data_IF_340302249659
#
_entry.id   IF_340302249659
#
_cell.length_a   1.000
_cell.length_b   1.000
_cell.length_c   1.000
_cell.angle_alpha   90.00
_cell.angle_beta   90.00
_cell.angle_gamma   90.00
#
_symmetry.space_group_name_H-M   'P 1'
#
loop_
_entity.id
_entity.type
_entity.pdbx_description
1 polymer ?
#
# COMPACT_ATOMS: atom_id res chain seq x y z
N UNK A 1 17.40 2.62 -112.12
CA UNK A 1 16.60 3.55 -113.38
C UNK A 1 17.21 2.91 -114.47
N UNK A 2 16.09 2.63 -115.74
CA UNK A 2 16.42 2.06 -116.61
C UNK A 2 16.97 4.17 -118.13
N UNK A 3 17.43 3.59 -118.71
CA UNK A 3 17.71 5.22 -119.90
C UNK A 3 16.74 5.82 -120.05
N UNK A 4 15.52 5.20 -120.48
CA UNK A 4 14.52 6.28 -120.85
C UNK A 4 13.94 7.13 -119.79
N UNK A 5 14.18 6.11 -118.25
CA UNK A 5 13.73 6.90 -117.13
C UNK A 5 14.85 8.60 -117.02
N UNK A 6 16.30 7.66 -117.51
CA UNK A 6 17.09 9.14 -117.38
C UNK A 6 16.74 10.18 -118.18
N UNK A 7 16.60 9.89 -119.61
CA UNK A 7 16.47 11.12 -120.91
C UNK A 7 15.18 11.54 -120.38
N UNK A 8 14.31 10.92 -120.06
CA UNK A 8 13.00 12.34 -119.33
C UNK A 8 13.30 13.29 -118.25
N UNK A 9 14.13 12.72 -117.45
CA UNK A 9 14.56 13.57 -116.70
C UNK A 9 15.67 14.40 -116.75
N UNK A 10 16.61 13.99 -117.59
CA UNK A 10 17.56 14.86 -118.14
C UNK A 10 16.68 16.36 -118.89
N UNK A 11 16.07 15.88 -119.83
CA UNK A 11 14.57 17.41 -120.63
C UNK A 11 13.96 17.65 -119.63
N UNK A 12 13.39 16.98 -118.35
CA UNK A 12 12.73 18.07 -117.13
C UNK A 12 14.15 18.72 -116.79
N UNK A 13 15.10 18.76 -116.43
CA UNK A 13 15.88 19.49 -115.98
C UNK A 13 16.26 20.98 -116.84
N UNK A 14 16.58 20.30 -118.18
CA UNK A 14 16.94 21.55 -119.00
C UNK A 14 15.24 22.54 -119.43
N UNK A 15 14.49 22.00 -119.27
CA UNK A 15 13.01 23.06 -119.35
C UNK A 15 12.56 23.78 -118.23
N UNK A 16 13.21 23.07 -116.51
CA UNK A 16 12.44 23.99 -115.24
C UNK A 16 13.85 24.53 -114.42
N UNK A 17 14.90 23.89 -115.13
CA UNK A 17 16.35 24.28 -114.41
C UNK A 17 16.49 23.40 -113.23
N UNK A 18 15.89 22.58 -112.81
CA UNK A 18 15.85 21.81 -111.59
C UNK A 18 14.77 20.21 -111.81
N UNK A 19 14.96 19.14 -111.11
CA UNK A 19 13.90 18.09 -111.02
C UNK A 19 14.26 17.57 -109.87
N UNK A 20 13.65 16.49 -109.50
CA UNK A 20 14.28 15.99 -108.17
C UNK A 20 13.63 14.11 -109.07
N UNK A 21 15.12 13.28 -108.38
CA UNK A 21 14.80 11.84 -108.15
C UNK A 21 15.11 11.47 -106.73
N UNK A 22 13.93 10.18 -106.80
CA UNK A 22 14.10 9.46 -105.67
C UNK A 22 15.29 8.23 -105.93
N UNK A 23 15.94 8.46 -104.83
CA UNK A 23 17.04 7.30 -104.71
C UNK A 23 16.61 6.07 -104.19
N UNK A 24 16.26 5.47 -104.60
CA UNK A 24 15.03 4.49 -103.39
C UNK A 24 14.06 5.01 -102.90
N UNK A 25 13.78 4.25 -102.38
CA UNK A 25 12.15 5.22 -101.79
C UNK A 25 12.11 5.97 -100.72
N UNK A 26 12.98 6.47 -99.82
CA UNK A 26 13.27 7.67 -98.91
C UNK A 26 14.43 8.53 -98.73
N UNK A 27 15.31 8.77 -100.51
CA UNK A 27 16.14 9.78 -100.64
C UNK A 27 15.48 10.69 -101.97
N UNK A 28 15.55 11.34 -101.60
CA UNK A 28 15.27 12.69 -102.45
C UNK A 28 16.41 13.20 -102.98
N UNK A 29 16.78 13.45 -104.08
CA UNK A 29 17.80 14.20 -105.40
C UNK A 29 17.29 15.19 -105.88
N UNK A 30 17.71 16.46 -105.81
CA UNK A 30 17.34 17.42 -106.50
C UNK A 30 18.60 18.09 -107.10
N UNK A 31 18.17 18.15 -108.46
CA UNK A 31 19.28 18.05 -109.50
C UNK A 31 19.49 20.08 -110.11
N UNK A 32 20.45 20.63 -110.53
CA UNK A 32 19.99 22.10 -110.56
C UNK A 32 21.42 22.40 -111.35
N UNK A 33 20.87 22.62 -112.81
CA UNK A 33 21.93 23.27 -113.69
C UNK A 33 21.90 24.77 -114.21
N UNK A 34 23.26 25.14 -113.90
CA UNK A 34 23.91 26.50 -113.90
C UNK A 34 24.75 26.66 -114.68
N UNK A 35 24.33 26.92 -116.55
CA UNK A 35 25.09 26.91 -117.13
C UNK A 35 25.86 25.69 -117.76
N UNK A 36 27.02 25.27 -117.68
CA UNK A 36 27.41 23.84 -117.55
C UNK A 36 27.62 23.23 -116.36
N UNK A 37 27.52 23.27 -115.27
CA UNK A 37 27.32 23.46 -114.32
C UNK A 37 26.18 22.44 -113.24
N UNK A 38 26.35 20.92 -112.76
CA UNK A 38 25.02 20.73 -112.26
C UNK A 38 25.18 20.41 -110.87
N UNK A 39 24.48 20.61 -110.07
CA UNK A 39 24.39 20.73 -109.00
C UNK A 39 23.16 19.40 -107.85
N UNK A 40 23.96 18.85 -107.12
CA UNK A 40 22.93 17.94 -106.78
C UNK A 40 22.78 18.29 -105.41
N UNK A 41 21.86 18.58 -105.05
CA UNK A 41 20.97 18.27 -103.30
C UNK A 41 20.39 17.14 -102.88
N UNK A 42 20.87 16.58 -102.18
CA UNK A 42 20.57 15.13 -101.43
C UNK A 42 19.63 15.59 -100.02
N UNK A 43 18.34 15.15 -99.90
CA UNK A 43 17.48 15.21 -98.64
C UNK A 43 16.91 13.79 -98.60
N UNK A 44 16.37 13.68 -97.30
CA UNK A 44 14.96 12.70 -97.11
C UNK A 44 14.03 12.59 -97.77
N UNK A 45 13.09 11.84 -98.10
CA UNK A 45 11.35 11.68 -98.52
C UNK A 45 10.32 11.98 -96.85
N UNK A 46 9.56 12.35 -97.66
CA UNK A 46 8.69 13.26 -96.86
C UNK A 46 8.48 11.87 -95.51
N UNK A 47 7.85 10.87 -95.66
CA UNK A 47 7.81 9.61 -94.76
C UNK A 47 8.90 9.39 -93.59
N UNK A 48 10.40 9.42 -94.12
CA UNK A 48 11.04 9.57 -92.92
C UNK A 48 11.27 11.29 -92.03
N UNK A 49 11.11 12.36 -92.87
CA UNK A 49 10.44 13.20 -92.65
C UNK A 49 9.51 13.61 -91.21
N UNK A 50 8.65 13.15 -91.44
CA UNK A 50 7.05 12.89 -91.32
C UNK A 50 7.34 12.28 -89.91
N UNK A 51 8.22 11.12 -89.90
CA UNK A 51 8.40 10.46 -88.97
C UNK A 51 9.28 10.85 -87.86
N UNK A 52 10.41 11.50 -88.23
CA UNK A 52 11.02 12.16 -87.56
C UNK A 52 10.70 13.12 -86.30
N UNK A 53 9.88 14.12 -87.29
CA UNK A 53 8.55 14.82 -86.62
C UNK A 53 8.23 14.72 -85.66
N UNK A 54 7.00 13.73 -85.78
CA UNK A 54 6.37 13.23 -84.67
C UNK A 54 7.12 12.91 -83.92
N UNK A 55 8.24 11.95 -83.97
CA UNK A 55 9.09 11.65 -82.86
C UNK A 55 9.81 12.96 -82.20
N UNK A 56 10.04 13.52 -82.98
CA UNK A 56 10.58 15.07 -81.86
C UNK A 56 9.72 15.47 -81.30
N UNK A 57 8.32 15.45 -81.62
CA UNK A 57 7.51 15.92 -80.57
C UNK A 57 7.08 15.12 -79.86
N UNK A 58 6.93 13.78 -80.06
CA UNK A 58 6.79 12.73 -78.89
C UNK A 58 8.22 12.98 -77.44
N UNK A 59 9.19 13.03 -78.08
CA UNK A 59 10.44 13.47 -77.15
C UNK A 59 10.13 14.57 -76.33
N UNK A 60 9.85 15.41 -76.88
CA UNK A 60 9.26 16.95 -76.51
C UNK A 60 8.60 17.18 -75.52
N UNK A 61 7.51 15.93 -75.68
CA UNK A 61 6.03 16.01 -74.25
C UNK A 61 7.22 15.00 -73.56
N UNK A 62 7.66 14.17 -73.81
CA UNK A 62 8.36 12.80 -72.35
C UNK A 62 9.22 13.69 -71.62
N UNK A 63 9.80 14.76 -72.51
CA UNK A 63 10.98 15.68 -71.80
C UNK A 63 9.65 16.67 -70.39
N UNK A 64 8.66 16.90 -71.14
CA UNK A 64 7.85 17.93 -70.31
C UNK A 64 7.48 16.75 -69.30
N UNK A 65 7.04 15.44 -69.32
CA UNK A 65 6.69 15.01 -67.94
C UNK A 65 7.96 14.52 -67.19
N UNK A 66 8.86 13.94 -67.55
CA UNK A 66 10.24 14.24 -66.59
C UNK A 66 10.57 15.03 -66.13
N UNK A 67 10.25 16.35 -66.60
CA UNK A 67 10.47 17.48 -65.88
C UNK A 67 9.46 17.79 -64.55
N UNK A 68 8.28 17.40 -64.77
CA UNK A 68 6.82 17.84 -64.18
C UNK A 68 7.29 16.35 -62.48
N UNK A 69 7.72 14.97 -63.04
CA UNK A 69 7.95 13.95 -62.01
C UNK A 69 9.02 14.49 -61.18
N UNK A 70 10.31 15.34 -61.94
CA UNK A 70 11.45 15.88 -61.38
C UNK A 70 11.03 16.73 -60.15
N UNK A 71 9.69 17.54 -60.23
CA UNK A 71 9.43 18.33 -59.45
C UNK A 71 8.43 17.76 -58.06
N UNK A 72 7.81 16.64 -58.99
CA UNK A 72 6.99 15.98 -57.75
C UNK A 72 7.86 15.38 -56.47
N UNK A 73 8.64 14.66 -57.57
CA UNK A 73 9.88 13.83 -56.48
C UNK A 73 10.79 14.59 -55.57
N UNK A 74 11.16 16.11 -56.09
CA UNK A 74 11.56 16.84 -55.14
C UNK A 74 10.66 17.29 -54.17
N UNK A 75 9.59 17.77 -54.45
CA UNK A 75 8.22 18.05 -53.71
C UNK A 75 8.21 16.76 -52.21
N UNK A 76 8.18 15.52 -52.71
CA UNK A 76 8.05 14.20 -52.11
C UNK A 76 9.48 14.55 -50.68
N UNK A 77 10.47 14.70 -51.46
CA UNK A 77 11.64 14.41 -50.72
C UNK A 77 11.58 15.41 -49.65
N UNK A 78 10.73 16.45 -49.73
CA UNK A 78 10.63 17.23 -48.59
C UNK A 78 9.67 16.71 -47.68
N UNK A 79 8.35 16.47 -47.92
CA UNK A 79 7.82 16.02 -47.10
C UNK A 79 8.07 14.96 -46.18
N UNK A 80 9.11 14.11 -47.34
CA UNK A 80 9.38 12.84 -45.96
C UNK A 80 10.54 13.68 -45.00
N UNK A 81 11.13 14.37 -45.36
CA UNK A 81 12.40 15.38 -44.56
C UNK A 81 11.79 16.01 -43.19
N UNK A 82 10.47 16.50 -43.50
CA UNK A 82 9.24 16.71 -42.47
C UNK A 82 8.72 15.82 -41.35
N UNK A 83 8.10 14.58 -42.29
CA UNK A 83 7.76 13.71 -41.71
C UNK A 83 8.91 12.85 -40.54
N UNK A 84 9.72 13.15 -41.26
CA UNK A 84 11.36 12.43 -40.73
C UNK A 84 11.21 13.24 -38.89
N UNK A 85 11.30 14.84 -39.18
CA UNK A 85 11.27 15.39 -37.65
C UNK A 85 10.10 15.14 -37.14
N UNK A 86 8.92 15.13 -37.48
CA UNK A 86 7.75 14.65 -36.44
C UNK A 86 7.49 13.83 -35.98
N UNK A 87 8.05 12.59 -36.81
CA UNK A 87 8.32 11.45 -36.21
C UNK A 87 9.45 11.61 -34.82
N UNK A 88 10.31 12.18 -34.94
CA UNK A 88 11.23 12.54 -34.06
C UNK A 88 10.86 13.03 -33.16
N UNK A 89 9.87 14.27 -33.26
CA UNK A 89 8.96 15.00 -32.09
C UNK A 89 8.27 14.25 -31.54
N UNK A 90 7.61 13.09 -31.96
CA UNK A 90 7.03 12.69 -31.52
C UNK A 90 7.74 11.19 -30.42
N UNK A 91 8.76 10.51 -31.17
CA UNK A 91 9.53 10.02 -30.30
C UNK A 91 9.90 10.93 -29.11
N UNK A 92 10.36 12.24 -28.96
CA UNK A 92 10.49 12.65 -27.29
C UNK A 92 9.19 13.27 -26.86
N UNK A 93 8.18 13.06 -27.59
CA UNK A 93 6.79 13.61 -26.78
C UNK A 93 6.59 12.09 -25.82
N UNK A 94 6.78 10.98 -26.50
CA UNK A 94 6.18 9.75 -25.92
C UNK A 94 7.42 9.08 -25.23
N UNK A 95 8.72 9.76 -25.16
CA UNK A 95 9.57 9.31 -23.88
C UNK A 95 9.20 10.80 -22.61
N UNK A 96 9.22 11.46 -22.89
CA UNK A 96 8.51 12.31 -21.92
C UNK A 96 6.85 11.82 -21.14
N UNK A 97 6.15 11.28 -21.68
CA UNK A 97 4.90 10.76 -21.54
C UNK A 97 4.96 9.73 -20.10
N UNK A 98 6.23 8.45 -21.03
CA UNK A 98 6.27 7.50 -20.55
C UNK A 98 7.00 7.73 -19.04
N UNK A 99 8.29 9.09 -18.45
CA UNK A 99 8.83 9.48 -17.28
C UNK A 99 7.17 9.78 -16.69
N UNK A 100 6.43 10.75 -17.20
CA UNK A 100 5.30 11.21 -16.28
C UNK A 100 4.59 10.37 -15.54
N UNK A 101 3.85 9.10 -16.96
CA UNK A 101 3.23 8.02 -16.62
C UNK A 101 4.04 7.39 -14.88
N UNK A 102 4.85 7.03 -15.38
CA UNK A 102 5.80 6.46 -14.29
C UNK A 102 5.92 6.86 -12.47
N UNK A 103 5.77 8.25 -12.73
CA UNK A 103 6.32 9.25 -11.56
C UNK A 103 4.63 9.42 -11.24
N UNK A 104 3.62 9.76 -11.96
CA UNK A 104 2.23 9.77 -11.47
C UNK A 104 1.73 8.18 -10.96
N UNK A 105 1.84 7.23 -11.42
CA UNK A 105 1.90 5.50 -10.73
C UNK A 105 2.56 5.89 -9.25
N UNK A 106 3.65 6.35 -9.31
CA UNK A 106 4.52 6.10 -7.81
C UNK A 106 3.93 7.31 -6.99
N UNK A 107 3.48 8.37 -7.50
CA UNK A 107 2.58 9.46 -6.59
C UNK A 107 1.62 8.82 -6.28
N UNK A 108 0.53 8.26 -7.13
CA UNK A 108 -0.58 7.54 -6.46
C UNK A 108 -0.28 6.15 -5.50
N UNK A 109 0.60 5.39 -6.12
CA UNK A 109 1.05 4.91 -4.66
C UNK A 109 2.01 5.26 -3.29
N UNK A 110 2.25 6.18 -3.52
CA UNK A 110 2.95 7.14 -2.44
C UNK A 110 1.28 7.50 -1.38
N UNK A 111 0.25 8.03 -2.22
CA UNK A 111 -1.10 8.78 -1.50
C UNK A 111 -1.66 7.52 -1.01
N UNK A 112 -1.88 6.45 -1.91
CA UNK A 112 -2.54 5.24 -1.44
C UNK A 112 -1.65 4.74 -0.08
N UNK A 113 -0.60 4.82 0.41
CA UNK A 113 -0.10 4.61 1.31
C UNK A 113 0.10 5.91 2.66
N UNK A 114 -0.68 6.92 2.00
CA UNK A 114 -1.04 7.55 3.40
C UNK A 114 -2.45 6.82 4.72
N UNK A 115 -1.95 7.28 5.40
CA UNK A 115 -3.26 6.24 6.71
C UNK A 115 -3.18 6.90 8.04
N UNK A 116 -4.55 7.54 7.93
CA UNK A 116 -4.65 8.47 9.75
C UNK A 116 -4.32 7.07 10.81
N UNK A 117 -4.23 7.84 11.61
CA UNK A 117 -3.86 7.05 12.87
C UNK A 117 -5.65 6.88 13.81
N UNK A 118 -5.69 6.11 14.72
CA UNK A 118 -7.15 5.71 15.26
C UNK A 118 -7.56 7.02 16.06
N UNK A 119 -8.68 7.34 15.97
CA UNK A 119 -9.67 8.34 16.47
C UNK A 119 -9.00 8.90 17.90
N UNK A 120 -8.94 10.09 18.11
CA UNK A 120 -8.97 10.67 19.37
C UNK A 120 -9.57 11.93 19.44
N UNK A 121 -10.67 11.95 20.51
CA UNK A 121 -11.46 12.98 20.73
C UNK A 121 -10.82 14.25 21.03
N UNK A 122 -9.64 14.51 21.49
CA UNK A 122 -8.79 15.40 21.96
C UNK A 122 -7.92 15.80 20.66
N UNK A 123 -7.30 15.19 19.55
CA UNK A 123 -6.84 15.53 18.68
C UNK A 123 -7.32 15.24 17.58
N UNK A 124 -7.81 15.62 17.02
CA UNK A 124 -8.91 15.64 15.72
C UNK A 124 -7.74 15.80 14.09
N UNK A 125 -7.16 15.99 14.28
CA UNK A 125 -5.73 16.40 12.82
C UNK A 125 -5.04 15.29 13.06
N UNK A 126 -4.58 14.23 12.40
CA UNK A 126 -3.71 13.58 11.54
C UNK A 126 -2.80 13.89 10.40
N UNK A 127 -2.05 13.62 10.53
CA UNK A 127 -0.73 13.82 9.54
C UNK A 127 -0.15 12.78 9.21
N UNK A 128 -0.18 12.17 7.67
CA UNK A 128 0.60 10.95 7.10
C UNK A 128 1.55 11.51 6.16
N UNK A 129 2.66 10.88 6.20
CA UNK A 129 3.60 10.83 4.90
C UNK A 129 3.79 9.13 4.55
N UNK A 130 3.79 9.30 2.83
CA UNK A 130 3.91 8.03 1.89
C UNK A 130 4.64 8.31 1.25
N UNK A 131 5.79 6.79 0.84
CA UNK A 131 6.28 7.23 -0.60
C UNK A 131 5.80 5.56 -1.36
N UNK A 132 6.27 5.90 -2.84
CA UNK A 132 5.50 4.87 -3.28
C UNK A 132 6.69 4.99 -4.67
N UNK A 133 6.79 3.91 -5.22
CA UNK A 133 7.83 3.26 -6.40
C UNK A 133 6.75 2.72 -7.27
N UNK A 134 7.51 3.08 -8.68
CA UNK A 134 6.97 2.02 -10.06
C UNK A 134 7.74 2.36 -11.14
N UNK A 135 7.88 1.55 -11.40
CA UNK A 135 9.61 1.40 -12.62
C UNK A 135 10.46 2.21 -12.31
N UNK A 136 11.17 2.75 -12.82
CA UNK A 136 12.27 4.02 -12.95
C UNK A 136 11.53 5.28 -11.64
N UNK A 137 10.45 5.49 -11.47
CA UNK A 137 9.21 6.38 -10.95
C UNK A 137 9.48 6.50 -9.56
N UNK A 138 9.48 7.40 -8.65
CA UNK A 138 9.52 7.57 -7.37
C UNK A 138 8.47 9.07 -7.01
N UNK A 139 7.98 8.68 -5.88
CA UNK A 139 6.92 9.87 -5.29
C UNK A 139 7.22 9.29 -3.75
N UNK A 140 7.23 10.81 -2.93
CA UNK A 140 6.64 11.04 -1.88
C UNK A 140 5.05 11.50 -2.31
N UNK A 141 4.38 11.39 -0.10
CA UNK A 141 3.30 12.14 -0.64
C UNK A 141 2.98 12.75 1.35
N UNK A 142 2.39 13.71 1.10
CA UNK A 142 1.81 13.91 2.64
C UNK A 142 0.43 14.39 2.72
N UNK A 143 -0.34 13.89 3.75
CA UNK A 143 -1.41 14.02 4.02
C UNK A 143 -1.63 14.52 5.29
N UNK A 144 -3.06 15.03 5.23
CA UNK A 144 -3.50 15.52 6.41
C UNK A 144 -5.40 14.97 6.19
N UNK A 145 -5.63 14.66 7.68
CA UNK A 145 -7.04 14.27 7.75
C UNK A 145 -7.31 14.75 8.96
N UNK A 146 -8.97 15.06 8.83
CA UNK A 146 -9.60 15.80 9.62
C UNK A 146 -11.01 14.81 10.05
N UNK A 147 -10.52 14.23 11.42
CA UNK A 147 -11.90 13.82 12.08
C UNK A 147 -12.58 14.06 13.06
N UNK A 148 -13.84 15.31 13.00
CA UNK A 148 -14.72 15.91 13.98
C UNK A 148 -14.93 15.34 14.80
N UNK A 149 -15.59 13.47 14.84
CA UNK A 149 -16.08 12.27 15.59
C UNK A 149 -15.53 11.29 15.20
N UNK A 150 -16.00 10.07 15.46
CA UNK A 150 -15.82 8.99 15.21
C UNK A 150 -15.65 8.33 14.14
N UNK A 151 -16.97 9.22 13.42
CA UNK A 151 -17.88 8.14 11.77
C UNK A 151 -17.61 9.10 10.70
N UNK A 152 -17.18 10.36 10.85
CA UNK A 152 -16.88 11.14 10.04
C UNK A 152 -15.42 11.72 9.76
N UNK A 153 -14.80 11.75 8.61
CA UNK A 153 -13.28 11.75 8.30
C UNK A 153 -13.39 12.54 6.80
N UNK A 154 -12.55 13.27 7.07
CA UNK A 154 -12.02 14.04 5.81
C UNK A 154 -10.71 14.09 5.35
N UNK A 155 -10.03 14.40 3.98
CA UNK A 155 -8.73 13.38 4.19
C UNK A 155 -8.48 14.59 2.70
N UNK A 156 -7.28 15.32 2.95
CA UNK A 156 -6.35 16.12 1.75
C UNK A 156 -4.53 15.31 1.36
N UNK A 157 -4.71 15.42 0.06
CA UNK A 157 -3.57 14.58 0.19
C UNK A 157 -2.48 15.24 -1.49
N UNK A 158 -0.96 15.11 -1.08
CA UNK A 158 -0.17 15.94 -2.16
C UNK A 158 0.50 14.89 -2.40
N UNK A 159 1.47 15.21 -3.42
CA UNK A 159 2.69 14.23 -4.09
C UNK A 159 3.46 15.76 -3.67
N UNK A 160 4.75 14.69 -3.68
CA UNK A 160 6.08 15.91 -3.39
C UNK A 160 7.36 15.40 -3.93
N UNK A 161 8.00 16.07 -4.64
CA UNK A 161 9.46 15.19 -4.62
C UNK A 161 9.65 14.82 -6.14
N UNK A 162 8.63 14.64 -7.26
CA UNK A 162 8.96 13.84 -8.09
C UNK A 162 8.54 15.04 -9.33
N UNK A 163 8.48 15.75 -9.27
CA UNK A 163 8.13 17.12 -10.46
C UNK A 163 7.12 16.75 -11.46
N UNK A 164 5.84 16.11 -10.36
CA UNK A 164 4.50 16.04 -10.72
C UNK A 164 3.77 15.71 -9.70
N UNK A 165 3.10 17.22 -9.32
CA UNK A 165 1.96 17.48 -8.35
C UNK A 165 0.90 16.66 -8.71
N UNK A 166 0.29 15.53 -7.84
CA UNK A 166 -0.96 15.44 -7.52
C UNK A 166 -1.20 15.68 -6.60
N UNK A 167 -3.14 15.75 -6.35
CA UNK A 167 -3.42 16.29 -5.54
C UNK A 167 -4.66 15.13 -5.32
N UNK A 168 -5.16 14.53 -3.83
CA UNK A 168 -6.31 14.07 -3.58
C UNK A 168 -7.36 15.07 -2.17
N UNK A 169 -8.68 14.76 -2.53
CA UNK A 169 -9.61 14.83 -1.72
C UNK A 169 -10.67 14.26 -1.42
N UNK A 170 -11.14 13.75 0.10
CA UNK A 170 -11.73 12.64 0.34
C UNK A 170 -13.03 12.80 1.41
N UNK A 171 -13.88 12.10 1.30
CA UNK A 171 -14.73 11.95 2.91
C UNK A 171 -15.00 10.67 2.93
N UNK A 172 -14.82 10.07 4.32
CA UNK A 172 -15.21 8.62 4.85
C UNK A 172 -16.43 8.69 5.58
N UNK A 173 -17.53 8.15 5.60
CA UNK A 173 -18.50 7.73 7.13
C UNK A 173 -18.16 6.04 6.95
N UNK A 174 -18.49 6.28 8.93
CA UNK A 174 -18.84 5.30 9.07
C UNK A 174 -20.51 4.94 9.16
N UNK A 175 -21.16 3.49 8.79
CA UNK A 175 -22.34 3.30 8.82
C UNK A 175 -22.26 2.12 9.81
N UNK A 176 -23.32 2.13 10.40
CA UNK A 176 -23.34 0.68 11.65
C UNK A 176 -24.09 1.02 13.21
N UNK A 177 -24.91 0.18 13.62
CA UNK A 177 -25.11 0.00 14.79
C UNK A 177 -23.94 0.75 16.30
N UNK A 178 -24.08 1.91 16.05
CA UNK A 178 -23.57 2.89 17.27
C UNK A 178 -23.89 2.60 18.79
N UNK A 179 -22.36 2.18 19.36
CA UNK A 179 -22.59 1.98 20.98
C UNK A 179 -22.27 2.98 21.48
N UNK A 180 -23.02 3.96 22.60
CA UNK A 180 -22.57 4.96 23.25
C UNK A 180 -21.51 5.29 24.07
N UNK A 181 -20.50 3.80 23.62
CA UNK A 181 -19.30 4.16 24.40
C UNK A 181 -18.31 4.86 23.53
N UNK A 182 -17.34 5.46 23.34
CA UNK A 182 -16.52 6.09 22.76
C UNK A 182 -15.20 4.49 22.39
N UNK A 183 -14.79 4.30 21.45
CA UNK A 183 -14.01 3.13 21.12
C UNK A 183 -12.63 3.60 20.93
N UNK A 184 -12.42 4.81 21.38
CA UNK A 184 -10.92 5.57 21.23
C UNK A 184 -10.27 4.97 22.14
N UNK A 185 -9.47 4.16 21.96
CA UNK A 185 -8.00 3.38 22.93
C UNK A 185 -7.76 4.34 23.94
N UNK A 186 -7.81 5.44 23.63
CA UNK A 186 -7.46 6.39 24.66
C UNK A 186 -8.53 6.91 25.75
N UNK A 187 -10.10 6.80 25.16
CA UNK A 187 -10.88 6.92 26.03
C UNK A 187 -10.81 5.68 26.86
N UNK A 188 -10.88 4.70 26.64
CA UNK A 188 -11.10 3.19 27.12
C UNK A 188 -10.02 3.26 27.98
N UNK A 189 -8.97 3.84 27.96
CA UNK A 189 -7.32 3.91 29.06
C UNK A 189 -7.46 4.84 29.51
N UNK A 190 -8.48 5.57 29.65
CA UNK A 190 -8.71 6.99 30.69
C UNK A 190 -9.76 6.25 31.50
N UNK A 191 -10.89 5.78 31.07
CA UNK A 191 -12.16 5.31 31.85
C UNK A 191 -11.54 3.97 32.45
N UNK A 192 -10.58 2.41 32.45
CA UNK A 192 -9.95 1.75 32.42
C UNK A 192 -9.16 2.49 33.96
N UNK A 193 -7.86 3.37 33.89
CA UNK A 193 -6.89 4.44 34.57
C UNK A 193 -7.84 4.40 35.66
N UNK A 194 -9.19 4.94 35.57
CA UNK A 194 -9.96 5.55 36.74
C UNK A 194 -10.61 4.85 37.60
N UNK A 195 -10.65 3.48 37.00
CA UNK A 195 -11.10 2.12 37.34
C UNK A 195 -10.48 1.92 38.10
N UNK A 196 -8.96 1.59 38.38
CA UNK A 196 -8.25 1.37 38.65
C UNK A 196 -8.24 2.20 39.58
N UNK A 197 -8.24 3.37 39.72
CA UNK A 197 -7.89 4.33 40.44
C UNK A 197 -8.79 3.82 41.86
N UNK A 198 -10.76 4.15 41.39
CA UNK A 198 -11.42 3.45 42.05
C UNK A 198 -11.22 2.50 43.08
N UNK A 199 -10.83 1.20 42.38
CA UNK A 199 -10.76 -0.12 42.83
C UNK A 199 -9.85 0.17 43.93
N UNK A 200 -8.55 1.24 43.46
CA UNK A 200 -7.48 0.95 45.05
C UNK A 200 -7.92 1.82 46.13
N UNK A 201 -8.88 2.94 45.75
CA UNK A 201 -9.70 3.16 46.83
C UNK A 201 -10.92 2.48 47.90
N UNK A 202 -11.12 1.68 46.99
CA UNK A 202 -12.50 1.13 47.45
C UNK A 202 -11.69 -0.29 48.87
N UNK A 203 -10.74 -0.86 48.01
CA UNK A 203 -9.86 -1.79 48.81
C UNK A 203 -9.00 -0.91 50.11
N UNK A 204 -8.54 0.10 50.07
CA UNK A 204 -8.13 1.35 51.06
C UNK A 204 -9.35 1.08 52.18
N UNK A 205 -10.68 1.47 51.69
CA UNK A 205 -11.81 1.72 52.29
C UNK A 205 -11.84 0.38 53.15
N UNK A 206 -12.53 -0.88 52.52
CA UNK A 206 -12.59 -2.18 52.78
C UNK A 206 -11.26 -2.84 53.65
N UNK A 207 -10.47 -2.37 53.85
CA UNK A 207 -9.47 -2.59 54.86
C UNK A 207 -9.62 -1.75 56.14
N UNK A 208 -10.12 -0.49 56.09
CA UNK A 208 -10.33 0.44 57.24
C UNK A 208 -11.49 0.19 57.77
N UNK A 209 -12.70 -0.44 57.00
CA UNK A 209 -13.91 -0.85 57.60
C UNK A 209 -13.36 -2.48 58.19
N UNK A 210 -12.45 -3.13 57.69
CA UNK A 210 -12.31 -4.63 58.16
C UNK A 210 -11.86 -4.17 59.89
N UNK A 211 -10.47 -2.95 60.45
CA UNK A 211 -9.69 -3.01 61.16
C UNK A 211 -10.76 -2.75 62.18
N UNK A 212 -11.98 -1.27 61.65
CA UNK A 212 -12.79 -0.51 62.61
C UNK A 212 -13.86 -2.30 63.24
N UNK A 213 -14.23 -2.85 62.34
CA UNK A 213 -15.38 -4.41 62.95
C UNK A 213 -14.19 -4.90 63.70
N UNK A 214 -12.91 -5.25 63.55
CA UNK A 214 -11.99 -6.21 64.44
C UNK A 214 -11.71 -5.51 65.89
N UNK A 215 -11.64 -4.42 65.96
CA UNK A 215 -12.11 -3.45 67.10
C UNK A 215 -13.18 -3.49 68.01
N UNK A 216 -13.98 -3.34 67.37
CA UNK A 216 -15.56 -3.72 67.75
C UNK A 216 -16.36 -4.94 68.04
N UNK A 217 -16.27 -6.48 67.34
CA UNK A 217 -16.82 -7.65 67.39
C UNK A 217 -15.80 -8.36 68.23
N UNK A 218 -14.31 -8.22 68.64
CA UNK A 218 -13.36 -8.96 69.25
C UNK A 218 -13.04 -10.41 68.34
N UNK A 219 -13.19 -9.87 66.70
CA UNK A 219 -13.31 -11.11 65.78
C UNK A 219 -11.72 -10.87 64.96
N UNK A 220 -10.65 -11.82 65.48
CA UNK A 220 -9.50 -11.54 64.50
C UNK A 220 -9.83 -11.87 62.79
N UNK A 221 -10.72 -11.01 61.84
CA UNK A 221 -11.27 -11.47 60.06
C UNK A 221 -9.64 -10.89 60.17
N UNK A 222 -9.12 -11.55 59.07
CA UNK A 222 -8.18 -10.89 57.96
C UNK A 222 -8.52 -10.23 57.02
N UNK A 223 -8.16 -9.35 56.64
CA UNK A 223 -8.75 -8.60 55.56
C UNK A 223 -9.24 -9.40 54.56
N UNK A 224 -10.69 -9.22 53.96
CA UNK A 224 -10.98 -10.59 52.45
C UNK A 224 -10.01 -10.37 51.33
N UNK A 225 -8.99 -10.96 51.01
CA UNK A 225 -8.35 -10.71 49.81
C UNK A 225 -9.68 -10.99 48.64
N UNK A 226 -9.87 -10.79 47.60
CA UNK A 226 -10.96 -10.88 46.59
C UNK A 226 -10.40 -11.79 45.51
N UNK A 227 -9.76 -12.37 46.15
CA UNK A 227 -9.47 -13.66 45.20
C UNK A 227 -8.59 -14.38 46.20
N UNK A 228 -10.04 -15.66 46.60
CA UNK A 228 -9.31 -16.67 47.29
C UNK A 228 -8.92 -17.59 46.51
N UNK A 229 -7.95 -18.45 46.72
CA UNK A 229 -7.08 -19.22 46.37
C UNK A 229 -7.35 -19.76 44.64
N UNK A 230 -6.94 -19.41 43.63
CA UNK A 230 -7.01 -19.63 41.93
C UNK A 230 -7.50 -21.25 41.57
N UNK A 231 -7.41 -21.80 42.54
CA UNK A 231 -7.96 -22.89 42.51
C UNK A 231 -9.02 -23.53 42.84
N UNK A 232 -9.68 -22.44 43.54
CA UNK A 232 -10.95 -23.00 44.14
C UNK A 232 -11.75 -21.76 43.44
N UNK A 233 -12.41 -22.09 42.02
CA UNK A 233 -13.05 -20.79 41.83
C UNK A 233 -14.80 -21.02 42.47
N UNK A 234 -15.28 -19.46 42.51
CA UNK A 234 -16.74 -19.51 42.51
C UNK A 234 -17.53 -20.83 42.52
N UNK A 235 -17.57 -21.22 41.54
CA UNK A 235 -18.40 -22.31 41.44
C UNK A 235 -18.29 -23.61 41.68
N UNK A 236 -16.81 -23.65 42.84
CA UNK A 236 -16.53 -25.15 43.67
C UNK A 236 -16.93 -25.46 44.54
N UNK A 237 -17.88 -26.77 44.89
CA UNK A 237 -18.22 -27.16 45.89
C UNK A 237 -17.51 -27.09 47.33
N UNK A 238 -16.31 -26.50 47.67
CA UNK A 238 -15.95 -26.20 48.57
C UNK A 238 -15.16 -24.82 48.73
N UNK A 239 -15.89 -24.02 47.48
CA UNK A 239 -15.59 -22.47 47.89
C UNK A 239 -16.45 -22.08 49.15
N UNK A 240 -17.44 -21.88 49.27
CA UNK A 240 -17.78 -21.66 50.78
C UNK A 240 -17.21 -21.54 52.07
N UNK A 241 -17.11 -23.47 52.25
CA UNK A 241 -16.39 -23.24 53.26
C UNK A 241 -15.09 -22.99 53.17
N UNK A 242 -14.28 -23.35 52.12
CA UNK A 242 -12.75 -22.55 52.22
C UNK A 242 -12.69 -21.36 52.75
N UNK A 243 -13.79 -20.46 51.83
CA UNK A 243 -13.83 -18.95 51.93
C UNK A 243 -14.27 -18.44 53.54
N UNK A 244 -14.55 -19.34 54.39
CA UNK A 244 -14.84 -18.80 55.44
C UNK A 244 -14.05 -19.34 56.24
N UNK A 245 -13.46 -20.26 56.43
CA UNK A 245 -12.10 -20.68 56.93
C UNK A 245 -10.71 -20.02 56.90
N UNK A 246 -10.52 -19.85 55.52
CA UNK A 246 -10.10 -18.88 55.08
C UNK A 246 -10.04 -17.17 55.81
N UNK A 247 -11.38 -16.61 55.65
CA UNK A 247 -11.25 -15.32 56.42
C UNK A 247 -11.35 -15.14 57.78
N UNK A 248 -11.62 -16.44 58.24
CA UNK A 248 -11.34 -17.06 59.74
C UNK A 248 -9.86 -17.08 60.57
N UNK A 249 -9.08 -17.05 59.11
CA UNK A 249 -7.89 -17.12 59.34
C UNK A 249 -7.39 -18.49 59.95
N UNK A 250 -8.29 -19.44 59.94
CA UNK A 250 -7.78 -21.01 60.14
C UNK A 250 -7.13 -21.49 58.90
N UNK A 251 -7.63 -21.19 57.89
CA UNK A 251 -6.77 -21.96 56.52
C UNK A 251 -5.71 -20.30 56.25
N UNK A 252 -4.60 -20.66 55.41
CA UNK A 252 -3.79 -19.95 54.93
C UNK A 252 -3.37 -19.65 53.53
N UNK A 253 -3.55 -21.24 53.11
CA UNK A 253 -2.99 -22.00 51.61
C UNK A 253 -1.04 -21.97 51.76
N UNK A 254 -1.04 -22.55 50.52
CA UNK A 254 0.17 -23.01 50.16
C UNK A 254 0.99 -21.38 49.65
N UNK A 255 2.33 -21.35 49.66
CA UNK A 255 3.31 -20.47 49.29
C UNK A 255 3.37 -20.02 48.09
N UNK A 256 2.75 -21.05 47.12
CA UNK A 256 1.72 -20.68 46.08
C UNK A 256 1.17 -19.53 45.46
N UNK A 257 0.16 -19.82 46.70
CA UNK A 257 -1.19 -18.90 46.27
C UNK A 257 -2.41 -20.05 46.31
N UNK A 258 -2.25 -21.20 46.41
CA UNK A 258 -3.20 -22.36 45.89
C UNK A 258 -3.72 -22.83 47.44
N UNK A 259 -4.62 -23.54 47.52
CA UNK A 259 -5.29 -23.81 48.59
C UNK A 259 -5.44 -25.63 48.71
N UNK A 260 -5.01 -26.11 47.43
CA UNK A 260 -4.46 -27.55 47.34
C UNK A 260 -5.53 -28.89 47.63
N UNK A 261 -6.25 -28.26 47.23
CA UNK A 261 -7.63 -28.74 47.76
C UNK A 261 -7.84 -30.50 47.49
N UNK A 262 -7.05 -30.83 46.19
CA UNK A 262 -7.06 -32.19 45.40
C UNK A 262 -5.83 -33.09 46.28
N UNK A 263 -5.01 -32.38 47.55
CA UNK A 263 -3.61 -32.98 47.43
C UNK A 263 -4.30 -33.93 49.20
N UNK A 264 -3.95 -35.04 49.11
CA UNK A 264 -4.18 -35.59 50.57
C UNK A 264 -3.45 -34.87 51.85
N UNK A 265 -4.12 -34.28 52.74
CA UNK A 265 -3.95 -33.33 53.66
C UNK A 265 -2.98 -34.40 54.42
N UNK A 266 -1.92 -33.56 55.65
CA UNK A 266 -0.94 -34.73 56.18
C UNK A 266 -1.86 -34.59 57.74
N UNK A 267 -1.52 -35.49 58.67
CA UNK A 267 -1.64 -35.07 60.07
C UNK A 267 -1.54 -34.11 60.54
N UNK A 268 -0.14 -33.23 60.52
CA UNK A 268 -0.04 -32.17 60.66
C UNK A 268 -0.40 -30.50 60.11
N UNK A 269 -0.86 -30.90 58.86
CA UNK A 269 -1.30 -30.10 57.92
C UNK A 269 -3.08 -29.69 58.93
N UNK A 270 -3.45 -30.98 59.72
CA UNK A 270 -4.93 -30.94 60.02
C UNK A 270 -4.96 -30.58 61.13
N UNK A 271 -3.37 -30.78 62.27
CA UNK A 271 -3.39 -30.30 63.00
C UNK A 271 -3.42 -29.16 63.69
N UNK A 272 -2.30 -28.38 62.71
CA UNK A 272 -2.16 -26.57 62.46
C UNK A 272 -3.96 -26.16 62.13
N UNK A 273 -4.44 -26.47 61.52
CA UNK A 273 -6.13 -26.22 61.31
C UNK A 273 -6.68 -26.06 62.62
N UNK A 274 -6.44 -27.51 63.69
CA UNK A 274 -7.53 -27.60 64.81
C UNK A 274 -6.38 -26.69 65.72
N UNK A 275 -5.07 -26.30 65.70
CA UNK A 275 -4.61 -25.59 66.91
C UNK A 275 -5.31 -23.87 66.87
N UNK A 276 -4.95 -23.72 65.55
CA UNK A 276 -5.15 -22.47 65.10
C UNK A 276 -6.91 -22.17 65.18
N UNK A 277 -7.83 -23.35 65.14
CA UNK A 277 -9.24 -22.99 65.65
C UNK A 277 -9.33 -22.69 67.36
N UNK A 278 -8.40 -23.68 67.89
CA UNK A 278 -8.78 -23.48 69.67
C UNK A 278 -7.72 -22.24 69.58
N UNK A 279 -6.89 -21.75 69.09
CA UNK A 279 -6.17 -20.40 69.36
C UNK A 279 -7.22 -19.30 69.36
N UNK A 280 -7.83 -18.81 68.01
CA UNK A 280 -9.02 -18.28 67.61
C UNK A 280 -10.47 -18.65 68.34
N UNK A 281 -10.76 -19.26 69.42
CA UNK A 281 -11.34 -19.42 70.52
C UNK A 281 -12.66 -20.36 69.95
N UNK A 282 -12.36 -20.76 68.30
CA UNK A 282 -13.28 -22.13 68.37
C UNK A 282 -13.33 -23.34 69.57
N UNK A 283 -14.64 -23.43 69.63
CA UNK A 283 -14.97 -24.68 70.97
C UNK A 283 -14.77 -25.78 69.60
N UNK A 284 -13.23 -26.86 70.46
CA UNK A 284 -13.03 -27.79 69.27
C UNK A 284 -13.53 -29.25 70.55
N UNK A 285 -14.08 -30.17 69.51
CA UNK A 285 -14.10 -31.91 70.53
C UNK A 285 -12.98 -32.33 70.72
N UNK A 286 -12.97 -32.67 72.59
CA UNK A 286 -12.51 -33.39 73.31
C UNK A 286 -11.74 -34.59 72.61
N UNK A 287 -11.94 -35.10 71.69
CA UNK A 287 -11.57 -36.06 71.14
C UNK A 287 -10.31 -35.84 70.14
N UNK A 288 -10.64 -34.80 69.57
CA UNK A 288 -9.74 -34.05 68.29
C UNK A 288 -8.48 -33.58 69.34
N UNK A 289 -8.74 -32.87 70.26
CA UNK A 289 -7.93 -32.26 71.07
C UNK A 289 -6.40 -33.32 72.07
N UNK A 290 -7.36 -34.55 72.28
CA UNK A 290 -6.66 -35.82 72.68
C UNK A 290 -5.78 -36.68 70.96
N UNK A 291 -6.69 -37.03 70.20
CA UNK A 291 -5.85 -37.67 69.39
C UNK A 291 -5.08 -36.37 68.28
N UNK A 292 -4.63 -35.41 67.88
CA UNK A 292 -3.58 -34.50 67.73
C UNK A 292 -2.93 -33.60 68.73
N UNK A 293 -3.20 -34.16 70.03
CA UNK A 293 -2.04 -33.08 71.03
C UNK A 293 -0.72 -33.61 70.91
N UNK A 294 -0.55 -34.78 70.12
CA UNK A 294 1.16 -35.10 70.24
C UNK A 294 1.59 -34.12 68.57
N UNK A 295 1.00 -33.58 67.83
CA UNK A 295 0.96 -33.12 66.89
C UNK A 295 1.18 -31.59 66.74
N UNK A 296 0.12 -30.86 68.22
CA UNK A 296 -0.19 -30.07 68.21
C UNK A 296 0.92 -28.94 69.46
N UNK A 297 1.18 -30.09 69.91
CA UNK A 297 2.35 -29.61 70.90
C UNK A 297 4.09 -29.52 70.30
N UNK A 298 3.83 -29.93 68.78
CA UNK A 298 4.95 -29.15 67.96
C UNK A 298 4.50 -28.18 67.45
N UNK A 299 3.63 -27.54 67.60
CA UNK A 299 3.39 -25.91 67.19
C UNK A 299 3.32 -25.04 68.34
N UNK A 300 4.78 -24.04 67.77
CA UNK A 300 4.30 -22.82 68.83
C UNK A 300 3.89 -21.61 68.14
N UNK A 301 3.38 -20.89 68.86
CA UNK A 301 2.80 -19.10 67.97
C UNK A 301 3.72 -18.43 68.13
N UNK A 302 4.97 -17.88 67.38
CA UNK A 302 5.93 -16.89 66.96
C UNK A 302 4.88 -15.45 66.60
N UNK A 303 4.99 -14.67 67.95
CA UNK A 303 5.00 -13.26 67.54
C UNK A 303 5.54 -12.88 66.59
N UNK A 304 5.48 -12.27 65.20
CA UNK A 304 6.07 -11.49 64.21
C UNK A 304 6.22 -10.36 63.97
N UNK A 305 5.23 -9.42 64.58
CA UNK A 305 4.86 -8.14 64.39
C UNK A 305 4.23 -7.55 65.71
N UNK A 306 4.25 -6.89 66.70
CA UNK A 306 3.95 -6.38 67.84
C UNK A 306 3.32 -4.82 67.09
N UNK A 307 2.21 -4.02 67.23
CA UNK A 307 1.83 -2.81 67.33
C UNK A 307 2.60 -2.09 68.59
N UNK A 308 2.47 -0.21 68.37
CA UNK A 308 3.21 0.51 69.42
C UNK A 308 2.69 0.61 70.99
N UNK A 309 1.76 -0.75 71.08
CA UNK A 309 1.23 -0.83 72.16
C UNK A 309 2.02 -2.05 72.71
N UNK A 310 2.80 -3.02 72.45
CA UNK A 310 3.24 -4.20 72.52
C UNK A 310 2.43 -5.22 72.21
N UNK A 311 1.50 -5.43 71.72
CA UNK A 311 0.65 -6.59 71.42
C UNK A 311 0.69 -6.72 70.31
N UNK A 312 0.59 -8.31 69.94
CA UNK A 312 0.73 -8.97 69.31
C UNK A 312 -0.17 -8.32 67.79
N UNK A 313 0.92 -7.94 66.32
CA UNK A 313 -0.38 -7.92 65.52
C UNK A 313 -0.08 -8.83 64.04
N UNK A 314 1.24 -9.62 64.07
CA UNK A 314 1.38 -10.50 63.32
C UNK A 314 1.42 -12.27 63.78
N UNK A 315 0.72 -13.02 63.67
CA UNK A 315 1.49 -14.39 64.73
C UNK A 315 1.12 -15.39 63.42
N UNK A 316 2.30 -16.55 63.56
CA UNK A 316 2.52 -17.59 62.51
C UNK A 316 2.81 -18.94 63.42
N UNK A 317 1.91 -19.70 63.21
CA UNK A 317 2.32 -20.88 63.88
C UNK A 317 3.28 -21.72 63.09
N UNK A 318 4.68 -22.05 63.60
CA UNK A 318 6.03 -22.62 63.31
C UNK A 318 5.83 -23.95 63.68
N UNK A 319 6.32 -25.18 63.01
CA UNK A 319 6.54 -26.56 63.37
C UNK A 319 7.82 -26.63 64.01
N UNK A 320 8.09 -27.01 65.45
CA UNK A 320 9.74 -27.12 65.81
C UNK A 320 10.15 -28.52 65.20
N UNK A 321 11.39 -28.15 64.71
CA UNK A 321 12.16 -29.47 63.86
C UNK A 321 12.47 -30.37 65.04
N UNK A 322 12.43 -31.67 64.86
CA UNK A 322 12.80 -32.58 65.77
C UNK A 322 14.39 -32.32 65.33
#
# INVERSE_FOLDING_TARGET
>A
MNVAQLKKLQNQVNATGSTTVSAGKHINVTTTTNGTTKDYKVSLSDDITNQITNNTTNINNIQGDVTNIKQNVTNIQGDITNIKQDVTNMGRNVARLDKKVNKSVAGAAALAALHPLDFDPDAKWDFAAGYGHYHDGNAAALGAFYRPNEDLQFSVGSTVGNGETVVNAGMSVKVGAHSNVSRSRVAISKEVLELKKTVAVQNAQIQKLTALLNGLAGTNMKADRSTLFPDVPNNHWAYAAVSDLSRRGLVEGYPDGTFGGDRMMTRYEFAQIVYRAIQNGVVVDNRLVSEFGPEMALFRVDTIAKNHEGQPTIERVRVNKK
#
